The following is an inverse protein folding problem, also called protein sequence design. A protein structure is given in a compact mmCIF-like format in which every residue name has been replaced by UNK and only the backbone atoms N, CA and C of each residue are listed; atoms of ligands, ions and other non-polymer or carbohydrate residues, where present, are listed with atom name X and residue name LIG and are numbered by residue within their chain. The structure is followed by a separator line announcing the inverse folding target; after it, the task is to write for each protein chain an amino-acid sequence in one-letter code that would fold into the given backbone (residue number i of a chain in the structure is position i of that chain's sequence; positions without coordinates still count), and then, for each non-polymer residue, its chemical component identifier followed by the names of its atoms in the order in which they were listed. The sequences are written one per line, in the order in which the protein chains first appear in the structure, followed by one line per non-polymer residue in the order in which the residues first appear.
data_IF_028611975325
#
_entry.id   IF_028611975325
#
_cell.length_a   1.000
_cell.length_b   1.000
_cell.length_c   1.000
_cell.angle_alpha   90.00
_cell.angle_beta   90.00
_cell.angle_gamma   90.00
#
_symmetry.space_group_name_H-M   'P 1'
#
loop_
_entity.id
_entity.type
_entity.pdbx_description
1 polymer ?
#
# COMPACT_ATOMS: atom_id res chain seq x y z
N UNK A 1 -22.67 4.86 -11.41
CA UNK A 1 -22.46 4.14 -10.31
C UNK A 1 -21.63 5.69 -9.15
N UNK A 2 -21.72 5.62 -8.21
CA UNK A 2 -20.87 6.51 -7.45
C UNK A 2 -19.37 6.67 -7.51
N UNK A 3 -19.14 7.71 -7.45
CA UNK A 3 -17.38 7.90 -6.89
C UNK A 3 -17.39 9.17 -6.12
N UNK A 4 -16.04 8.82 -5.28
CA UNK A 4 -15.37 10.46 -4.42
C UNK A 4 -14.07 10.36 -5.73
N UNK A 5 -14.40 11.75 -6.62
CA UNK A 5 -13.71 11.99 -7.74
C UNK A 5 -12.87 12.98 -6.88
N UNK A 6 -11.51 13.45 -7.59
CA UNK A 6 -10.24 14.02 -7.63
C UNK A 6 -10.73 14.95 -8.91
N UNK A 7 -11.77 16.09 -8.45
CA UNK A 7 -11.32 16.87 -9.27
C UNK A 7 -11.11 18.47 -9.29
N UNK A 8 -10.34 19.06 -9.67
CA UNK A 8 -9.49 20.60 -9.74
C UNK A 8 -8.92 20.78 -7.78
N UNK A 9 -8.05 19.64 -7.86
CA UNK A 9 -7.57 19.12 -6.41
C UNK A 9 -8.94 19.32 -5.27
N UNK A 10 -9.99 19.12 -5.55
CA UNK A 10 -10.88 18.25 -4.43
C UNK A 10 -11.41 17.20 -4.41
N UNK A 11 -11.88 16.72 -3.48
CA UNK A 11 -13.30 15.52 -3.57
C UNK A 11 -14.11 16.08 -3.71
N UNK A 12 -14.99 15.57 -4.64
CA UNK A 12 -16.17 15.81 -5.07
C UNK A 12 -17.10 14.28 -4.89
N UNK A 13 -17.92 14.25 -4.36
CA UNK A 13 -18.69 12.88 -4.66
C UNK A 13 -20.00 13.10 -5.85
N UNK A 14 -19.87 11.95 -6.40
CA UNK A 14 -20.58 12.75 -7.83
C UNK A 14 -21.12 11.09 -8.28
N UNK A 15 -21.96 11.39 -9.61
CA UNK A 15 -22.00 10.05 -10.67
C UNK A 15 -21.23 9.73 -11.61
N UNK A 16 -20.82 8.66 -12.31
CA UNK A 16 -19.84 8.44 -13.24
C UNK A 16 -20.42 7.07 -13.88
N UNK A 17 -20.09 6.97 -15.35
CA UNK A 17 -20.08 5.37 -16.12
C UNK A 17 -19.93 4.53 -15.00
N UNK A 18 -20.19 3.26 -14.77
CA UNK A 18 -19.52 1.75 -14.75
C UNK A 18 -19.17 1.33 -15.61
N UNK A 19 -17.47 1.10 -15.16
CA UNK A 19 -16.55 0.68 -16.14
C UNK A 19 -17.07 -0.59 -16.31
N UNK A 20 -16.46 -0.85 -17.92
CA UNK A 20 -17.08 -2.31 -18.65
C UNK A 20 -15.60 -2.97 -19.03
N UNK A 21 -15.51 -4.40 -18.34
CA UNK A 21 -14.28 -4.68 -18.28
C UNK A 21 -13.99 -5.22 -19.63
N UNK A 22 -12.62 -4.69 -20.42
CA UNK A 22 -11.97 -5.55 -21.47
C UNK A 22 -11.15 -6.44 -21.50
N UNK A 23 -10.93 -6.77 -22.47
CA UNK A 23 -10.33 -8.25 -22.41
C UNK A 23 -9.52 -8.54 -21.21
N UNK A 24 -9.36 -9.76 -20.82
CA UNK A 24 -8.75 -10.34 -19.36
C UNK A 24 -8.96 -9.33 -18.60
N UNK A 25 -10.34 -8.69 -17.73
CA UNK A 25 -10.23 -8.08 -16.86
C UNK A 25 -11.66 -8.36 -16.40
N UNK A 26 -11.54 -8.32 -14.79
CA UNK A 26 -12.93 -8.59 -14.36
C UNK A 26 -13.53 -7.45 -13.31
N UNK A 27 -14.72 -7.41 -13.66
CA UNK A 27 -15.84 -5.89 -13.37
C UNK A 27 -15.72 -6.95 -11.91
N UNK A 28 -15.30 -5.20 -10.84
CA UNK A 28 -15.46 -5.90 -9.29
C UNK A 28 -16.20 -5.20 -8.36
N UNK A 29 -16.82 -4.92 -7.27
CA UNK A 29 -17.89 -4.13 -6.12
C UNK A 29 -16.51 -3.87 -5.40
N UNK A 30 -16.12 -2.74 -4.92
CA UNK A 30 -15.24 -2.38 -3.81
C UNK A 30 -16.12 -2.38 -2.85
N UNK A 31 -15.56 -3.27 -1.69
CA UNK A 31 -16.04 -3.56 -0.48
C UNK A 31 -15.57 -2.93 0.51
N UNK A 32 -14.15 -2.26 1.07
CA UNK A 32 -13.47 -1.35 1.50
C UNK A 32 -12.27 -0.98 0.81
N UNK A 33 -12.15 0.26 0.66
CA UNK A 33 -10.74 0.92 0.36
C UNK A 33 -9.97 1.99 1.31
N UNK A 34 -8.57 1.64 1.99
CA UNK A 34 -7.83 2.34 2.83
C UNK A 34 -7.98 3.32 1.98
N UNK A 35 -7.06 4.89 2.77
CA UNK A 35 -6.74 6.02 2.35
C UNK A 35 -5.28 6.16 2.66
N UNK A 36 -4.50 6.08 1.69
CA UNK A 36 -3.13 5.84 1.45
C UNK A 36 -2.82 7.85 2.13
N UNK A 37 -1.64 7.74 2.17
CA UNK A 37 -0.89 9.00 2.50
C UNK A 37 -0.62 10.09 1.06
N UNK A 38 -0.47 8.54 0.28
CA UNK A 38 -0.05 9.21 -1.41
C UNK A 38 -1.39 9.86 -2.15
N UNK A 39 -2.82 9.55 -1.60
CA UNK A 39 -4.09 10.44 -1.74
C UNK A 39 -3.65 11.46 -1.71
N UNK A 40 -3.75 12.15 -0.19
CA UNK A 40 -3.55 12.75 0.33
C UNK A 40 -2.57 13.79 -0.32
N UNK A 41 -1.53 13.37 -0.62
CA UNK A 41 -0.23 13.58 -1.43
C UNK A 41 -0.75 14.23 -2.72
N UNK A 42 -1.44 13.33 -3.36
CA UNK A 42 -1.87 13.22 -4.68
C UNK A 42 -2.93 14.56 -5.27
N UNK A 43 -3.91 15.09 -3.98
CA UNK A 43 -4.78 16.04 -3.68
C UNK A 43 -4.19 17.53 -3.68
N UNK A 44 -2.61 17.51 -3.15
CA UNK A 44 -2.27 18.68 -2.69
C UNK A 44 -1.14 18.81 -3.92
N UNK A 45 -0.67 17.98 -4.25
CA UNK A 45 0.31 17.90 -5.06
C UNK A 45 0.78 17.11 -6.54
N UNK A 46 -0.18 17.01 -6.91
CA UNK A 46 -0.76 16.32 -8.22
C UNK A 46 0.52 16.66 -9.09
N UNK A 47 0.43 17.95 -9.56
CA UNK A 47 1.40 18.47 -10.66
C UNK A 47 3.10 17.82 -10.28
N UNK A 48 3.72 18.25 -9.24
CA UNK A 48 4.75 17.70 -8.77
C UNK A 48 4.55 15.88 -8.70
N UNK A 49 3.76 15.72 -8.55
CA UNK A 49 3.66 13.79 -9.19
C UNK A 49 3.71 13.70 -9.97
N UNK A 50 3.21 13.74 -10.95
CA UNK A 50 2.96 13.64 -12.41
C UNK A 50 4.33 14.14 -13.17
N UNK A 51 4.50 15.42 -12.53
CA UNK A 51 6.40 16.16 -13.36
C UNK A 51 7.31 14.82 -13.22
N UNK A 52 7.55 14.56 -12.17
CA UNK A 52 8.37 13.87 -11.17
C UNK A 52 8.28 12.42 -11.62
N UNK A 53 7.52 12.13 -11.88
CA UNK A 53 7.18 10.47 -12.68
C UNK A 53 7.07 10.45 -14.06
N UNK A 54 6.81 11.88 -14.98
CA UNK A 54 7.41 12.07 -16.22
C UNK A 54 8.98 11.67 -16.20
N UNK A 55 9.50 12.95 -15.53
CA UNK A 55 11.09 12.39 -15.28
C UNK A 55 11.81 11.92 -15.45
N UNK A 56 11.07 10.59 -14.66
CA UNK A 56 11.91 9.25 -14.02
C UNK A 56 11.19 8.04 -14.40
N UNK A 57 10.49 8.35 -15.57
CA UNK A 57 10.19 7.45 -16.08
C UNK A 57 8.72 6.53 -15.21
N UNK A 58 8.39 7.27 -14.50
CA UNK A 58 7.58 6.43 -13.34
C UNK A 58 5.94 6.20 -14.05
N UNK A 59 5.15 5.70 -13.00
CA UNK A 59 3.38 5.24 -13.79
C UNK A 59 2.66 6.12 -13.37
N UNK A 60 2.75 7.18 -12.65
CA UNK A 60 1.82 7.86 -12.08
C UNK A 60 1.85 9.36 -13.50
N UNK A 61 1.12 8.49 -14.20
CA UNK A 61 0.92 9.87 -15.45
C UNK A 61 -0.91 10.24 -15.41
N UNK A 62 -1.36 10.99 -14.79
CA UNK A 62 -2.87 11.46 -14.52
C UNK A 62 -2.35 12.81 -15.38
N UNK A 63 -4.12 13.16 -16.38
CA UNK A 63 -4.33 14.52 -16.88
C UNK A 63 -4.88 14.73 -15.33
N UNK A 64 -4.44 15.87 -14.94
CA UNK A 64 -5.48 16.44 -13.55
C UNK A 64 -6.08 16.97 -14.23
N UNK A 65 -6.31 17.89 -15.17
CA UNK A 65 -7.66 18.34 -15.99
C UNK A 65 -8.82 17.75 -16.35
N UNK A 66 -8.74 16.44 -15.87
CA UNK A 66 -9.97 15.51 -16.09
C UNK A 66 -9.93 14.72 -14.85
N UNK A 67 -11.20 14.27 -14.34
CA UNK A 67 -11.66 13.69 -13.00
C UNK A 67 -10.79 12.22 -12.65
N UNK A 68 -10.38 12.04 -11.65
CA UNK A 68 -9.28 11.00 -11.52
C UNK A 68 -10.48 10.30 -9.94
N UNK A 69 -10.41 8.94 -9.91
CA UNK A 69 -10.79 8.14 -8.56
C UNK A 69 -9.68 7.49 -8.28
N UNK A 70 -9.51 7.82 -7.00
CA UNK A 70 -8.32 7.53 -6.82
C UNK A 70 -8.49 6.29 -5.53
N UNK A 71 -7.40 5.69 -4.79
CA UNK A 71 -7.71 4.70 -4.32
C UNK A 71 -7.33 3.14 -4.49
N UNK A 72 -6.27 2.55 -3.94
CA UNK A 72 -5.71 1.66 -4.25
C UNK A 72 -4.67 0.52 -3.27
N UNK A 73 -5.56 0.86 -2.23
CA UNK A 73 -5.87 -0.54 -0.64
C UNK A 73 -6.85 -0.50 -0.45
N UNK A 74 -8.32 -1.67 -1.63
CA UNK A 74 -8.84 -2.37 -1.35
C UNK A 74 -9.09 -3.75 -1.08
N UNK A 75 -9.79 -4.31 -1.07
CA UNK A 75 -10.76 -5.32 -1.43
C UNK A 75 -12.04 -5.53 -1.53
N UNK A 76 -12.37 -6.32 -3.11
CA UNK A 76 -13.31 -6.06 -3.71
C UNK A 76 -13.80 -7.56 -3.78
N UNK A 77 -15.45 -7.50 -4.67
CA UNK A 77 -15.89 -8.78 -4.63
C UNK A 77 -16.14 -8.97 -6.17
N UNK A 78 -15.66 -10.08 -6.60
CA UNK A 78 -16.08 -10.46 -8.16
C UNK A 78 -17.66 -10.28 -8.52
N UNK A 79 -17.71 -9.58 -10.19
CA UNK A 79 -19.13 -9.12 -10.17
C UNK A 79 -19.27 -10.02 -11.95
N UNK A 80 -18.45 -9.53 -12.29
CA UNK A 80 -19.15 -9.83 -13.98
C UNK A 80 -17.29 -10.05 -14.54
N UNK A 81 -17.14 -10.66 -15.60
CA UNK A 81 -15.83 -11.06 -16.69
C UNK A 81 -16.09 -10.10 -17.95
N UNK A 82 -15.03 -9.50 -18.75
CA UNK A 82 -14.37 -9.05 -19.64
C UNK A 82 -14.46 -10.68 -20.53
N UNK A 83 -14.16 -10.26 -21.91
CA UNK A 83 -13.89 -11.14 -22.73
C UNK A 83 -12.31 -11.64 -22.33
N UNK A 84 -12.03 -13.06 -22.99
CA UNK A 84 -10.70 -14.08 -22.87
C UNK A 84 -10.47 -14.04 -21.61
N UNK A 85 -11.39 -13.82 -20.30
CA UNK A 85 -11.38 -14.37 -18.72
C UNK A 85 -11.58 -15.86 -18.68
N UNK A 86 -10.39 -16.20 -17.49
CA UNK A 86 -10.71 -17.98 -17.34
C UNK A 86 -11.56 -18.32 -16.44
N UNK A 87 -12.27 -16.90 -16.11
CA UNK A 87 -13.62 -17.49 -14.68
C UNK A 87 -13.14 -18.43 -13.83
N UNK A 88 -11.59 -18.25 -13.14
CA UNK A 88 -11.19 -18.92 -12.43
C UNK A 88 -12.12 -18.69 -10.79
N UNK A 89 -12.44 -17.53 -10.64
CA UNK A 89 -13.20 -17.12 -9.41
C UNK A 89 -14.46 -16.65 -9.76
N UNK A 90 -15.24 -17.21 -8.65
CA UNK A 90 -16.82 -16.95 -8.87
C UNK A 90 -17.47 -15.69 -8.83
N UNK A 91 -18.33 -15.37 -8.77
CA UNK A 91 -19.30 -13.94 -8.95
C UNK A 91 -19.34 -14.09 -7.33
N UNK A 92 -19.58 -13.31 -6.45
CA UNK A 92 -19.32 -12.94 -4.97
C UNK A 92 -17.82 -13.79 -4.19
N UNK A 93 -16.72 -14.39 -4.91
CA UNK A 93 -15.75 -14.01 -4.49
C UNK A 93 -15.10 -12.90 -4.10
N UNK A 94 -14.51 -12.71 -2.99
CA UNK A 94 -14.23 -11.79 -2.40
C UNK A 94 -12.61 -11.66 -2.89
N UNK A 95 -11.35 -10.55 -3.11
CA UNK A 95 -10.20 -10.17 -3.58
C UNK A 95 -9.89 -9.10 -3.62
N UNK A 96 -8.02 -9.33 -3.63
CA UNK A 96 -7.68 -8.31 -3.40
C UNK A 96 -6.70 -8.39 -4.42
N UNK A 97 -5.73 -7.07 -4.93
CA UNK A 97 -5.16 -7.07 -6.39
C UNK A 97 -3.81 -6.31 -5.83
N UNK A 98 -2.66 -6.77 -6.80
CA UNK A 98 -1.99 -5.55 -7.04
C UNK A 98 -2.60 -4.25 -7.53
N UNK A 99 -2.35 -2.72 -7.24
CA UNK A 99 -3.25 -2.00 -7.94
C UNK A 99 -2.46 -1.39 -9.00
N UNK A 100 -2.92 -2.55 -10.23
CA UNK A 100 -2.37 -2.37 -11.82
C UNK A 100 -3.72 -3.48 -12.88
N UNK A 101 -4.11 -2.55 -13.71
CA UNK A 101 -4.66 -3.40 -14.87
C UNK A 101 -4.24 -2.90 -15.95
N UNK A 102 -4.47 -3.64 -16.69
CA UNK A 102 -4.52 -3.66 -18.43
C UNK A 102 -5.57 -3.59 -18.99
N UNK A 103 -5.91 -1.93 -19.12
CA UNK A 103 -7.29 -1.77 -19.69
C UNK A 103 -7.40 -1.65 -21.15
N UNK A 104 -7.87 -2.02 -22.00
CA UNK A 104 -7.91 -2.06 -23.46
C UNK A 104 -6.18 -1.97 -24.60
N UNK A 105 -5.39 -2.66 -23.52
CA UNK A 105 -3.90 -2.88 -24.30
C UNK A 105 -3.40 -1.63 -23.04
N UNK A 106 -3.40 -0.89 -22.76
CA UNK A 106 -3.15 -0.12 -22.01
C UNK A 106 -2.85 -0.47 -20.59
N UNK A 107 -1.44 -0.26 -19.81
CA UNK A 107 -1.10 -0.40 -18.69
C UNK A 107 -1.90 1.11 -17.53
N UNK A 108 -2.56 0.30 -16.89
CA UNK A 108 -3.45 1.81 -15.78
C UNK A 108 -2.78 1.38 -14.44
N UNK A 109 -2.84 2.38 -13.66
CA UNK A 109 -2.43 2.25 -12.25
C UNK A 109 -3.61 2.76 -11.58
N UNK A 110 -4.04 1.74 -10.76
CA UNK A 110 -5.49 2.08 -10.21
C UNK A 110 -5.29 2.77 -8.90
N UNK A 111 -6.55 3.65 -9.01
CA UNK A 111 -6.15 5.04 -8.29
C UNK A 111 -5.25 6.33 -8.76
N UNK A 112 -5.23 5.82 -9.96
CA UNK A 112 -3.80 7.32 -10.53
C UNK A 112 -4.29 6.77 -11.68
N UNK A 113 -5.35 6.91 -12.11
CA UNK A 113 -5.27 6.77 -13.82
C UNK A 113 -6.47 8.00 -14.12
N UNK A 114 -6.63 8.29 -15.47
CA UNK A 114 -7.86 8.64 -15.99
C UNK A 114 -8.39 7.27 -16.83
N UNK A 115 -7.97 6.79 -16.75
CA UNK A 115 -8.65 4.93 -17.93
C UNK A 115 -9.26 4.60 -17.22
N UNK A 116 -8.74 4.01 -15.54
CA UNK A 116 -10.03 3.57 -14.83
C UNK A 116 -9.88 3.91 -13.50
N UNK A 117 -11.26 3.77 -12.73
CA UNK A 117 -11.36 3.89 -10.92
C UNK A 117 -11.05 3.33 -10.48
N UNK A 118 -10.28 3.96 -9.39
CA UNK A 118 -9.51 3.55 -8.21
C UNK A 118 -11.11 2.82 -7.19
N UNK A 119 -10.46 2.75 -5.69
CA UNK A 119 -11.37 1.83 -4.58
C UNK A 119 -12.32 2.97 -4.39
N UNK A 120 -11.95 4.33 -4.63
CA UNK A 120 -12.79 5.46 -4.27
C UNK A 120 -14.61 5.19 -4.84
N UNK A 121 -14.34 3.90 -5.95
CA UNK A 121 -15.96 3.98 -6.38
C UNK A 121 -16.04 2.83 -5.88
N UNK A 122 -17.59 2.77 -6.45
CA UNK A 122 -18.38 1.89 -6.00
C UNK A 122 -18.09 0.24 -6.99
N UNK A 123 -17.60 0.39 -8.18
CA UNK A 123 -16.78 -0.50 -8.63
C UNK A 123 -15.68 -0.13 -9.66
N UNK A 124 -14.86 -1.23 -9.64
CA UNK A 124 -13.61 -1.04 -10.43
C UNK A 124 -13.40 -2.14 -11.85
N UNK A 125 -12.32 -2.35 -12.89
CA UNK A 125 -11.46 -3.23 -13.04
C UNK A 125 -10.46 -3.75 -13.00
N UNK A 126 -10.47 -5.19 -12.40
CA UNK A 126 -8.94 -5.28 -12.66
C UNK A 126 -8.72 -6.48 -13.52
N UNK A 127 -7.46 -6.51 -13.87
CA UNK A 127 -6.96 -7.90 -14.75
C UNK A 127 -6.93 -9.30 -13.85
N UNK A 128 -7.67 -10.33 -14.41
CA UNK A 128 -8.25 -11.14 -13.68
C UNK A 128 -6.21 -12.20 -13.32
N UNK A 129 -5.36 -12.49 -13.92
CA UNK A 129 -4.53 -12.88 -13.31
C UNK A 129 -3.78 -12.14 -12.03
N UNK A 130 -4.14 -11.12 -12.04
CA UNK A 130 -3.58 -10.38 -10.40
C UNK A 130 -4.44 -10.44 -9.34
N UNK A 131 -5.86 -11.20 -9.70
CA UNK A 131 -6.75 -11.02 -8.37
C UNK A 131 -6.04 -12.64 -7.41
N UNK A 132 -5.94 -12.08 -6.06
CA UNK A 132 -5.74 -12.91 -5.08
C UNK A 132 -7.25 -12.78 -4.37
N UNK A 133 -7.53 -14.45 -4.20
CA UNK A 133 -9.24 -14.44 -3.40
C UNK A 133 -8.54 -14.08 -1.68
N UNK A 134 -9.76 -13.79 -1.16
CA UNK A 134 -9.34 -13.22 0.16
C UNK A 134 -9.18 -14.68 0.88
N UNK A 135 -8.57 -15.35 2.25
CA UNK A 135 -8.79 -16.94 2.48
C UNK A 135 -9.51 -16.68 3.72
N UNK A 136 -9.85 -18.15 4.33
CA UNK A 136 -10.29 -18.13 5.81
C UNK A 136 -11.20 -17.12 6.30
N UNK A 137 -11.87 -16.49 5.45
CA UNK A 137 -12.80 -15.28 6.27
C UNK A 137 -12.30 -14.29 6.84
N UNK A 138 -10.61 -13.90 6.54
CA UNK A 138 -10.61 -12.68 7.33
C UNK A 138 -11.64 -11.33 6.89
N UNK A 139 -11.73 -10.64 7.71
CA UNK A 139 -12.85 -10.03 7.53
C UNK A 139 -12.09 -8.58 6.12
N UNK A 140 -12.99 -7.87 5.47
CA UNK A 140 -12.81 -7.61 4.22
C UNK A 140 -11.75 -6.12 4.68
N UNK A 141 -12.28 -5.57 6.30
CA UNK A 141 -11.14 -4.46 6.50
C UNK A 141 -10.39 -4.52 6.23
N UNK A 142 -9.56 -6.03 6.92
CA UNK A 142 -8.27 -6.80 6.93
C UNK A 142 -7.86 -6.49 5.71
N UNK A 143 -8.94 -7.73 5.11
CA UNK A 143 -8.16 -7.88 3.45
C UNK A 143 -7.90 -6.14 2.57
N UNK A 144 -8.23 -5.46 2.80
CA UNK A 144 -7.99 -3.93 2.34
C UNK A 144 -6.65 -3.85 2.35
N UNK A 145 -6.30 -4.21 3.26
CA UNK A 145 -4.54 -3.87 4.21
C UNK A 145 -3.52 -4.78 3.40
N UNK A 146 -3.79 -5.63 2.67
CA UNK A 146 -3.33 -6.43 1.66
C UNK A 146 -1.84 -5.46 0.93
N UNK A 147 -2.53 -4.29 0.41
CA UNK A 147 -1.37 -3.60 -0.45
C UNK A 147 -0.48 -3.34 1.00
N UNK A 148 -0.85 -1.73 1.16
CA UNK A 148 0.21 -1.76 2.43
C UNK A 148 1.32 -2.40 3.21
N UNK A 149 0.75 -3.88 3.48
CA UNK A 149 1.48 -5.00 4.09
C UNK A 149 2.11 -5.13 3.24
N UNK A 150 2.09 -5.75 2.24
CA UNK A 150 3.04 -6.10 0.99
C UNK A 150 4.08 -5.22 0.79
N UNK A 151 3.95 -3.63 0.75
CA UNK A 151 4.89 -2.65 0.76
C UNK A 151 5.94 -2.69 1.85
N UNK A 152 5.31 -2.55 3.32
CA UNK A 152 6.39 -3.25 4.39
C UNK A 152 6.86 -4.43 4.18
N UNK A 153 6.19 -5.70 3.80
CA UNK A 153 6.93 -6.79 3.30
C UNK A 153 7.93 -6.69 2.49
N UNK A 154 8.08 -6.30 1.48
CA UNK A 154 8.72 -6.15 0.15
C UNK A 154 9.76 -4.60 0.74
N UNK A 155 9.73 -3.62 1.60
CA UNK A 155 10.90 -2.89 2.47
C UNK A 155 11.91 -3.76 3.14
N UNK A 156 11.30 -4.54 3.67
CA UNK A 156 11.98 -5.47 4.64
C UNK A 156 12.81 -6.79 3.78
N UNK A 157 12.44 -7.04 2.49
CA UNK A 157 13.01 -8.29 1.72
C UNK A 157 13.91 -7.37 0.82
N UNK A 158 13.72 -6.36 0.37
CA UNK A 158 14.73 -5.50 -0.13
C UNK A 158 15.83 -5.35 0.71
N UNK A 159 16.01 -4.55 2.05
CA UNK A 159 16.61 -3.99 2.63
C UNK A 159 17.83 -5.74 3.18
N UNK A 160 17.46 -7.17 2.97
CA UNK A 160 18.48 -8.29 3.15
C UNK A 160 18.82 -8.10 4.29
N UNK A 161 18.64 -8.20 5.25
CA UNK A 161 18.64 -7.94 6.62
C UNK A 161 18.59 -9.58 7.26
N UNK A 162 19.90 -9.94 7.91
CA UNK A 162 20.31 -11.27 8.32
C UNK A 162 20.29 -11.18 10.07
N UNK A 163 19.87 -11.78 10.94
CA UNK A 163 19.22 -12.15 12.20
C UNK A 163 20.18 -11.39 13.19
N UNK A 164 21.46 -11.42 12.77
CA UNK A 164 21.83 -10.55 13.58
C UNK A 164 22.37 -8.71 13.19
N UNK A 165 21.45 -8.29 12.26
CA UNK A 165 21.61 -7.13 12.64
C UNK A 165 19.73 -6.85 13.29
N UNK A 166 20.55 -5.57 13.69
CA UNK A 166 19.63 -4.34 13.99
C UNK A 166 18.47 -3.25 13.37
N UNK A 167 17.76 -3.64 12.97
CA UNK A 167 16.13 -2.81 12.13
C UNK A 167 16.37 -2.01 12.77
N UNK A 168 16.20 -0.14 12.41
CA UNK A 168 15.82 0.83 12.83
C UNK A 168 14.97 1.98 11.67
N UNK A 169 13.21 1.18 12.43
CA UNK A 169 12.39 2.18 11.43
C UNK A 169 12.07 2.93 11.65
N UNK A 170 12.05 4.42 10.89
CA UNK A 170 11.98 5.71 11.01
C UNK A 170 10.88 6.21 10.36
N UNK A 171 9.83 6.61 11.47
CA UNK A 171 8.71 6.79 11.26
C UNK A 171 8.00 5.72 11.37
N UNK A 172 6.71 5.94 12.41
CA UNK A 172 5.59 4.80 12.51
C UNK A 172 4.27 4.96 12.14
N UNK A 173 4.29 5.87 10.59
CA UNK A 173 3.51 5.87 9.75
C UNK A 173 2.39 4.31 9.38
N UNK A 174 1.43 4.10 8.59
CA UNK A 174 1.07 2.97 7.92
C UNK A 174 2.07 2.09 7.56
N UNK A 175 2.99 2.56 6.28
CA UNK A 175 4.16 1.73 5.89
C UNK A 175 5.06 1.31 6.80
N UNK A 176 4.98 1.84 7.76
CA UNK A 176 6.15 1.77 8.95
C UNK A 176 5.73 0.81 9.93
N UNK A 177 4.75 0.96 10.38
CA UNK A 177 3.76 -0.30 11.25
C UNK A 177 4.01 -1.63 10.43
N UNK A 178 3.61 -1.28 8.93
CA UNK A 178 3.85 -2.83 7.98
C UNK A 178 5.18 -3.26 7.76
N UNK A 179 6.25 -2.69 8.18
CA UNK A 179 7.86 -3.06 8.30
C UNK A 179 7.55 -3.38 9.68
N UNK A 180 7.23 -2.94 10.55
CA UNK A 180 7.22 -3.49 11.55
C UNK A 180 7.09 -4.75 11.59
N UNK A 181 5.78 -4.94 11.73
CA UNK A 181 5.19 -6.30 11.74
C UNK A 181 5.76 -7.43 10.67
N UNK A 182 5.96 -6.94 9.44
CA UNK A 182 6.72 -7.95 8.29
C UNK A 182 8.44 -8.28 9.61
N UNK A 183 8.86 -7.37 9.87
CA UNK A 183 10.39 -8.00 10.63
C UNK A 183 10.18 -8.36 11.63
N UNK A 184 9.06 -8.21 12.81
CA UNK A 184 8.63 -9.85 13.80
C UNK A 184 8.12 -10.71 13.18
N UNK A 185 7.33 -10.98 11.95
CA UNK A 185 7.09 -12.05 11.35
C UNK A 185 8.25 -12.58 10.78
N UNK A 186 9.42 -12.22 10.35
CA UNK A 186 10.44 -13.16 9.41
C UNK A 186 11.35 -13.35 11.13
N UNK A 187 11.05 -13.17 11.83
CA UNK A 187 12.28 -13.06 13.35
C UNK A 187 13.15 -12.17 13.23
N UNK A 188 13.46 -11.01 12.69
CA UNK A 188 14.35 -10.36 12.15
C UNK A 188 14.59 -9.05 13.69
N UNK A 189 15.32 -8.93 14.22
CA UNK A 189 15.23 -7.75 15.81
C UNK A 189 16.48 -8.39 16.75
N UNK A 190 16.52 -7.17 17.28
CA UNK A 190 15.55 -5.93 18.19
C UNK A 190 15.52 -5.22 16.81
N UNK A 191 13.94 -4.82 17.23
CA UNK A 191 13.29 -3.87 16.60
C UNK A 191 13.14 -2.46 17.23
N UNK A 192 14.00 -1.74 16.41
CA UNK A 192 14.02 0.07 17.05
C UNK A 192 12.94 0.96 16.24
N UNK A 193 11.90 1.86 16.95
CA UNK A 193 11.20 1.76 16.28
C UNK A 193 11.14 3.69 16.48
N UNK A 194 10.94 4.52 15.80
CA UNK A 194 11.32 6.39 16.01
C UNK A 194 9.81 7.01 15.74
N UNK A 195 9.23 7.29 16.29
CA UNK A 195 8.21 8.57 15.39
C UNK A 195 7.93 9.74 16.55
N UNK A 196 7.44 10.95 16.31
CA UNK A 196 7.45 12.00 16.83
C UNK A 196 5.91 12.27 18.02
N UNK A 197 5.44 10.98 16.81
CA UNK A 197 3.39 11.05 17.47
C UNK A 197 3.67 10.03 18.65
N UNK A 198 2.87 10.39 20.17
CA UNK A 198 3.15 9.50 20.82
C UNK A 198 2.15 8.48 20.39
N UNK A 199 1.08 8.12 19.86
CA UNK A 199 0.16 7.08 19.28
C UNK A 199 0.67 6.18 18.39
N UNK A 200 1.74 6.81 17.44
CA UNK A 200 2.02 5.87 16.38
C UNK A 200 3.34 5.06 17.01
N UNK A 201 4.25 5.74 18.33
CA UNK A 201 4.72 5.22 19.31
C UNK A 201 4.30 3.64 19.95
N UNK A 202 2.76 3.84 20.23
CA UNK A 202 2.56 2.95 21.08
C UNK A 202 1.42 1.59 20.19
N UNK A 203 1.39 2.18 18.85
CA UNK A 203 0.91 1.45 17.55
C UNK A 203 2.28 0.52 17.22
N UNK A 204 3.60 1.30 17.21
CA UNK A 204 4.82 0.02 16.60
C UNK A 204 4.91 -0.99 17.71
N UNK A 205 4.79 -0.63 18.99
CA UNK A 205 5.10 -1.65 20.33
C UNK A 205 3.82 -2.57 20.10
N UNK A 206 2.54 -2.41 19.81
CA UNK A 206 1.44 -3.24 19.54
C UNK A 206 1.99 -4.15 18.09
N UNK A 207 2.57 -3.42 17.24
CA UNK A 207 2.65 -4.65 16.23
C UNK A 207 4.14 -5.41 16.35
N UNK A 208 5.01 -4.88 17.11
CA UNK A 208 6.03 -5.88 17.84
C UNK A 208 7.60 -5.36 17.49
N UNK A 209 7.63 -4.10 17.92
CA UNK A 209 8.91 -3.05 17.84
C UNK A 209 9.31 -3.57 19.53
N UNK A 210 10.86 -3.83 19.71
CA UNK A 210 11.12 -4.20 20.43
C UNK A 210 11.78 -2.98 21.69
N UNK A 211 11.95 -1.91 20.81
CA UNK A 211 12.69 -0.01 21.60
C UNK A 211 11.78 1.01 20.80
N UNK A 212 11.03 1.52 21.43
CA UNK A 212 10.52 2.79 21.00
C UNK A 212 11.10 3.88 21.13
N UNK A 213 11.35 4.92 20.39
CA UNK A 213 11.53 6.72 20.97
C UNK A 213 11.19 7.43 20.46
N UNK A 214 11.33 8.60 21.15
CA UNK A 214 10.61 9.72 21.11
C UNK A 214 11.85 10.66 20.47
N UNK A 215 11.84 10.89 19.29
CA UNK A 215 13.83 11.68 18.87
C UNK A 215 14.01 13.37 19.15
N UNK A 216 12.58 13.77 20.24
CA UNK A 216 12.64 14.61 21.31
C UNK A 216 13.09 14.62 21.93
N UNK A 217 13.52 13.42 22.60
CA UNK A 217 14.12 12.87 23.96
C UNK A 217 15.23 12.35 24.04
N UNK A 218 15.79 11.73 22.74
CA UNK A 218 16.78 10.82 22.71
C UNK A 218 16.99 10.45 20.77
N UNK A 219 17.99 10.72 20.20
CA UNK A 219 18.46 9.97 19.20
C UNK A 219 19.00 9.55 18.95
N UNK A 220 17.96 8.53 17.71
CA UNK A 220 17.72 7.28 17.39
C UNK A 220 18.69 6.46 17.13
N UNK A 221 19.93 6.76 16.67
CA UNK A 221 21.36 6.62 16.56
C UNK A 221 21.97 6.21 17.44
N UNK A 222 22.14 6.79 18.57
CA UNK A 222 22.39 6.56 19.99
C UNK A 222 21.78 5.39 20.34
N UNK A 223 20.53 5.56 20.71
CA UNK A 223 20.11 3.99 20.91
C UNK A 223 20.36 2.76 19.83
N UNK A 224 20.22 3.13 18.54
CA UNK A 224 20.58 1.93 17.64
C UNK A 224 22.37 1.81 18.17
N UNK A 225 23.10 2.38 18.52
CA UNK A 225 24.52 2.34 18.54
C UNK A 225 24.53 1.12 19.66
N UNK A 226 23.92 1.76 21.13
CA UNK A 226 23.35 0.87 22.26
C UNK A 226 23.45 -0.47 22.12
N UNK A 227 22.55 -0.91 20.85
CA UNK A 227 21.88 -2.00 21.36
C UNK A 227 22.57 -2.77 20.10
N UNK A 228 22.85 -2.31 19.10
CA UNK A 228 24.01 -3.11 17.41
C UNK A 228 25.68 -3.35 18.62
N UNK A 229 26.02 -3.98 18.85
CA UNK A 229 27.29 -4.18 19.49
C UNK A 229 28.28 -4.61 18.24
N UNK A 230 29.35 -4.19 18.37
CA UNK A 230 30.04 -4.46 17.26
C UNK A 230 31.63 -5.58 18.06
N UNK A 231 32.11 -6.45 17.30
CA UNK A 231 33.30 -7.06 18.03
C UNK A 231 34.83 -6.07 17.96
N UNK A 232 35.96 -6.33 18.51
CA UNK A 232 37.08 -5.44 18.56
C UNK A 232 37.39 -5.48 16.77
N UNK A 233 36.94 -6.41 15.96
CA UNK A 233 37.06 -5.93 14.57
C UNK A 233 36.15 -5.22 13.29
N UNK A 234 35.33 -5.11 14.67
CA UNK A 234 33.83 -3.92 13.69
C UNK A 234 33.07 -4.57 12.75
N UNK A 235 32.75 -6.41 13.02
CA UNK A 235 31.41 -7.05 12.90
C UNK A 235 30.43 -6.75 13.97
N UNK A 236 29.12 -6.50 13.41
CA UNK A 236 28.03 -6.66 14.54
C UNK A 236 27.93 -7.71 14.83
N UNK A 237 28.12 -8.26 16.20
CA UNK A 237 27.64 -8.95 17.21
C UNK A 237 26.20 -9.78 17.04
N UNK A 238 25.96 -11.27 17.21
CA UNK A 238 24.36 -11.33 17.33
C UNK A 238 24.04 -10.70 18.72
N UNK A 239 22.62 -10.00 18.91
CA UNK A 239 21.97 -9.97 19.82
C UNK A 239 21.54 -10.78 20.70
N UNK A 240 22.31 -11.03 22.58
CA UNK A 240 21.51 -11.93 22.98
C UNK A 240 19.74 -11.84 23.59
#
# INVERSE_FOLDING_TARGET
MKAAIMRDAKIVVDEMATPVPSEHEVLVKTLACGICGSDLHALKHGHDMVQTSLETGGSFVMDLSKDIVMGHEFCAEVLDYGPNTNRTLKPGTRVCSFPTTVHNGTLATVGYSNLVPGGYSENMVLTESMLLPVPNGLPTAHAALTEPMAVGLHAVRMARLNKTEVPLVIGCGPVGLAVIAALKQTGIGPIIAVDYSAKRRELAELMGADEIIDPNNTSPYESWKNIAKYDDNGKLMPVE
#
